data_IF_192573947047
#
_entry.id   IF_192573947047
#
_cell.length_a   1.000
_cell.length_b   1.000
_cell.length_c   1.000
_cell.angle_alpha   90.00
_cell.angle_beta   90.00
_cell.angle_gamma   90.00
#
_symmetry.space_group_name_H-M   'P 1'
#
loop_
_entity.id
_entity.type
_entity.pdbx_description
1 polymer ?
#
# COMPACT_ATOMS: atom_id res chain seq x y z
N UNK A 1 13.41 0.42 14.89
CA UNK A 1 13.01 -0.41 14.11
C UNK A 1 14.08 -0.47 12.67
N UNK A 2 13.70 -1.17 11.81
CA UNK A 2 14.90 -1.21 10.63
C UNK A 2 15.49 -0.23 9.81
N UNK A 3 16.60 -0.19 9.49
CA UNK A 3 16.93 1.13 8.23
C UNK A 3 16.39 0.74 7.25
N UNK A 4 15.48 2.04 6.30
CA UNK A 4 14.72 1.83 5.35
C UNK A 4 15.41 1.27 4.14
N UNK A 5 16.30 2.12 3.88
CA UNK A 5 17.51 1.66 3.32
C UNK A 5 18.00 0.64 2.81
N UNK A 6 17.92 -0.18 4.02
CA UNK A 6 18.59 -1.99 3.95
C UNK A 6 17.21 -2.28 3.56
N UNK A 7 16.49 -2.83 3.64
CA UNK A 7 15.41 -3.27 2.87
C UNK A 7 15.71 -4.40 1.89
N UNK A 8 15.65 -5.34 1.28
CA UNK A 8 15.50 -5.90 -0.01
C UNK A 8 14.52 -7.08 -0.26
N UNK A 9 13.79 -7.24 0.57
CA UNK A 9 12.63 -7.68 0.34
C UNK A 9 11.23 -6.95 0.94
N UNK A 10 10.18 -6.83 -0.22
CA UNK A 10 8.97 -5.78 -0.13
C UNK A 10 7.80 -7.07 -0.13
N UNK A 11 7.46 -7.34 0.96
CA UNK A 11 5.82 -7.98 0.75
C UNK A 11 4.66 -7.44 1.09
N UNK A 12 4.30 -6.97 -0.04
CA UNK A 12 2.82 -6.44 0.12
C UNK A 12 1.40 -6.81 -0.51
N UNK A 13 0.44 -6.52 -0.01
CA UNK A 13 -1.16 -6.70 -0.20
C UNK A 13 -1.21 -6.64 -1.61
N UNK A 14 -1.41 -7.85 -2.13
CA UNK A 14 -2.41 -8.29 -3.29
C UNK A 14 -3.57 -7.21 -3.53
N UNK A 15 -3.44 -7.21 -5.22
CA UNK A 15 -5.08 -6.78 -5.64
C UNK A 15 -5.91 -5.35 -5.23
N UNK A 16 -5.16 -4.58 -4.19
CA UNK A 16 -5.31 -3.17 -3.59
C UNK A 16 -4.50 -1.97 -4.04
N UNK A 17 -5.57 -1.25 -4.61
CA UNK A 17 -4.52 0.34 -4.87
C UNK A 17 -3.57 0.65 -3.36
N UNK A 18 -4.27 0.28 -2.23
CA UNK A 18 -3.80 0.84 -0.81
C UNK A 18 -1.98 -0.12 -0.64
N UNK A 19 -2.28 -1.60 -0.94
CA UNK A 19 -1.06 -2.32 -1.01
C UNK A 19 -0.21 -2.00 -2.30
N UNK A 20 -0.44 -2.15 -3.35
CA UNK A 20 0.59 -1.70 -3.87
C UNK A 20 0.92 -0.12 -3.54
N UNK A 21 0.23 0.76 -3.35
CA UNK A 21 0.77 2.51 -2.82
C UNK A 21 1.61 1.88 -1.97
N UNK A 22 1.63 1.17 -0.97
CA UNK A 22 2.76 0.59 0.24
C UNK A 22 3.81 0.03 -0.60
N UNK A 23 3.98 -0.59 -1.64
CA UNK A 23 4.98 -1.04 -2.35
C UNK A 23 5.67 -0.17 -3.15
N UNK A 24 5.10 0.93 -3.70
CA UNK A 24 5.47 1.80 -4.45
C UNK A 24 5.95 3.08 -3.68
N UNK A 25 5.87 3.10 -2.35
CA UNK A 25 6.56 4.13 -1.64
C UNK A 25 7.93 3.81 -0.76
N UNK A 26 7.62 1.96 -0.84
CA UNK A 26 9.17 1.54 -1.06
C UNK A 26 10.16 1.26 -2.31
N UNK A 27 9.46 1.25 -3.39
CA UNK A 27 10.02 1.25 -4.34
C UNK A 27 10.66 2.85 -5.09
N UNK A 28 9.81 4.27 -4.35
CA UNK A 28 10.25 5.37 -4.52
C UNK A 28 11.88 5.35 -3.86
N UNK A 29 12.24 4.86 -2.73
CA UNK A 29 13.41 4.85 -2.15
C UNK A 29 14.54 3.58 -3.03
N UNK A 30 14.06 2.68 -3.02
CA UNK A 30 14.63 1.31 -2.96
C UNK A 30 14.91 1.09 -4.58
N UNK A 31 14.11 1.32 -5.64
CA UNK A 31 14.08 1.28 -7.14
C UNK A 31 14.05 -0.17 -7.50
N UNK A 32 14.91 -0.54 -7.99
CA UNK A 32 15.17 -2.55 -8.32
C UNK A 32 16.34 -3.01 -7.27
N UNK A 33 16.48 -2.08 -6.20
CA UNK A 33 17.96 -2.83 -4.91
C UNK A 33 16.76 -3.71 -4.08
N UNK A 34 15.40 -4.29 -4.30
CA UNK A 34 14.54 -4.93 -4.33
C UNK A 34 14.08 -5.48 -4.68
N UNK A 35 13.21 -6.65 -3.94
CA UNK A 35 12.08 -7.71 -4.90
C UNK A 35 11.21 -7.41 -3.96
N UNK A 36 9.86 -7.12 -5.06
CA UNK A 36 8.34 -7.04 -4.49
C UNK A 36 7.51 -8.35 -4.87
N UNK A 37 7.13 -8.87 -3.54
CA UNK A 37 6.24 -9.66 -3.69
C UNK A 37 4.61 -9.75 -3.39
N UNK A 38 3.93 -9.48 -4.33
CA UNK A 38 2.56 -9.21 -3.94
C UNK A 38 1.69 -10.98 -3.04
N UNK A 39 1.73 -10.28 -2.30
CA UNK A 39 0.67 -11.51 -1.51
C UNK A 39 -0.75 -11.24 -1.16
N UNK A 40 -1.38 -12.40 -0.63
CA UNK A 40 -2.89 -12.61 -0.72
C UNK A 40 -2.58 -13.67 0.65
N UNK A 41 -4.03 -13.57 1.42
CA UNK A 41 -4.36 -14.58 2.31
C UNK A 41 -4.39 -15.94 1.79
N UNK A 42 -3.56 -16.88 2.83
CA UNK A 42 -3.57 -18.21 2.26
C UNK A 42 -2.27 -18.11 0.99
N UNK A 43 -1.86 -17.27 0.48
CA UNK A 43 -0.49 -17.54 -0.39
C UNK A 43 0.85 -17.84 0.61
N UNK A 44 1.55 -18.46 -0.31
CA UNK A 44 2.35 -18.92 0.53
C UNK A 44 3.62 -17.73 0.36
N UNK A 45 4.42 -17.55 1.50
CA UNK A 45 5.79 -16.75 1.93
C UNK A 45 6.70 -16.92 0.90
N UNK A 46 7.10 -15.84 -0.07
CA UNK A 46 8.46 -16.14 -1.10
C UNK A 46 9.69 -16.31 0.16
N UNK A 47 10.73 -17.07 -0.56
CA UNK A 47 11.85 -17.38 0.46
C UNK A 47 12.74 -15.83 1.23
N UNK A 48 12.87 -15.67 2.42
CA UNK A 48 13.44 -14.74 2.74
C UNK A 48 14.84 -14.78 3.87
N UNK A 49 15.03 -16.44 3.27
CA UNK A 49 16.24 -16.45 4.18
C UNK A 49 17.70 -15.50 4.01
N UNK A 50 17.92 -14.62 5.05
CA UNK A 50 19.06 -14.38 5.57
C UNK A 50 18.76 -12.76 5.11
N UNK A 51 17.24 -12.30 4.64
CA UNK A 51 16.62 -11.13 3.94
C UNK A 51 16.45 -9.96 5.14
N UNK A 52 16.71 -8.91 4.57
CA UNK A 52 15.56 -7.88 5.60
C UNK A 52 14.62 -7.25 4.32
N UNK A 53 13.57 -7.90 5.53
CA UNK A 53 11.85 -8.36 4.78
C UNK A 53 11.41 -6.88 5.68
N UNK A 54 10.70 -6.03 4.73
CA UNK A 54 8.95 -5.70 5.34
C UNK A 54 7.76 -6.28 4.70
N UNK A 55 6.94 -6.86 5.48
CA UNK A 55 5.69 -6.36 4.71
C UNK A 55 4.80 -5.54 5.12
N UNK A 56 4.03 -4.83 3.90
CA UNK A 56 3.58 -3.68 4.21
C UNK A 56 1.73 -4.13 3.69
N UNK A 57 1.15 -2.95 4.61
CA UNK A 57 -0.16 -3.89 4.18
C UNK A 57 -1.01 -4.87 3.83
N UNK A 58 -0.37 -6.12 4.78
CA UNK A 58 -0.38 -7.23 4.98
C UNK A 58 -0.23 -7.76 6.27
N UNK A 59 -0.11 -8.94 6.58
CA UNK A 59 0.17 -9.87 7.29
C UNK A 59 0.03 -11.37 7.02
N UNK A 60 0.88 -12.23 7.44
CA UNK A 60 0.90 -13.55 7.42
C UNK A 60 0.26 -14.02 8.74
N UNK A 61 -0.46 -15.25 9.44
CA UNK A 61 -0.77 -15.70 10.32
C UNK A 61 0.00 -15.84 11.30
N UNK A 62 0.32 -15.53 12.79
CA UNK A 62 1.06 -15.80 13.75
C UNK A 62 2.23 -16.75 13.83
N UNK A 63 1.66 -17.40 12.88
CA UNK A 63 2.79 -18.87 12.92
C UNK A 63 3.65 -19.30 11.56
N UNK A 64 3.40 -18.48 10.60
CA UNK A 64 3.51 -18.27 9.53
C UNK A 64 4.94 -16.87 9.81
N UNK A 65 4.48 -15.73 10.32
CA UNK A 65 5.07 -14.73 10.66
C UNK A 65 6.30 -15.04 11.59
N UNK A 66 6.33 -15.95 12.53
CA UNK A 66 6.91 -15.92 13.80
C UNK A 66 8.32 -17.18 12.82
N UNK A 67 7.87 -17.90 11.82
CA UNK A 67 8.73 -18.87 10.94
C UNK A 67 9.37 -18.25 10.14
N UNK A 68 8.83 -16.74 9.69
CA UNK A 68 9.44 -16.22 8.56
C UNK A 68 10.79 -14.90 9.61
N UNK A 69 10.12 -14.40 10.68
CA UNK A 69 11.20 -13.84 11.31
C UNK A 69 12.33 -14.44 11.72
N UNK A 70 12.45 -15.64 11.86
CA UNK A 70 13.54 -17.18 12.45
C UNK A 70 14.23 -17.15 11.35
N UNK A 71 13.58 -17.17 9.82
CA UNK A 71 14.90 -17.04 8.50
C UNK A 71 15.50 -15.53 8.10
N UNK A 72 14.58 -14.75 8.18
CA UNK A 72 14.61 -13.66 8.06
C UNK A 72 16.20 -12.92 8.56
N UNK A 73 17.01 -12.00 8.30
CA UNK A 73 17.77 -11.36 9.18
C UNK A 73 17.12 -10.44 9.63
N UNK A 74 16.52 -9.74 9.54
CA UNK A 74 15.49 -8.91 10.18
C UNK A 74 14.33 -8.54 8.90
N UNK A 75 13.22 -8.72 9.98
CA UNK A 75 11.47 -8.75 9.29
C UNK A 75 10.74 -7.66 10.30
N UNK A 76 10.03 -6.90 9.22
CA UNK A 76 9.15 -6.04 10.25
C UNK A 76 8.13 -5.86 9.50
N UNK A 77 6.68 -5.85 10.53
CA UNK A 77 4.99 -5.58 9.70
C UNK A 77 4.96 -4.47 9.96
N UNK A 78 4.47 -3.51 8.94
CA UNK A 78 3.88 -2.53 8.84
C UNK A 78 2.29 -2.28 8.20
N UNK A 79 1.30 -2.58 9.00
CA UNK A 79 0.03 -2.69 8.97
C UNK A 79 -1.01 -1.66 9.38
N UNK A 80 -2.53 -1.76 8.92
CA UNK A 80 -3.06 -0.72 9.53
C UNK A 80 -4.76 -1.77 10.04
N UNK A 81 -4.56 -2.82 9.95
CA UNK A 81 -5.59 -3.85 10.01
C UNK A 81 -5.98 -4.56 11.13
N UNK A 82 -6.93 -4.37 12.40
CA UNK A 82 -6.96 -4.22 13.71
C UNK A 82 -7.10 -6.09 13.87
N UNK A 83 -7.58 -6.86 13.10
CA UNK A 83 -7.54 -7.62 12.92
C UNK A 83 -5.83 -8.49 12.78
N UNK A 84 -5.13 -8.23 12.19
CA UNK A 84 -3.94 -8.28 12.10
C UNK A 84 -3.16 -7.52 13.31
N UNK A 85 -3.37 -6.97 13.75
CA UNK A 85 -2.68 -6.33 15.07
C UNK A 85 -3.12 -7.41 16.21
N UNK A 86 -4.59 -7.98 15.89
CA UNK A 86 -4.56 -8.78 17.21
C UNK A 86 -3.73 -10.03 16.96
N UNK A 87 -3.84 -10.49 15.68
CA UNK A 87 -3.44 -11.79 15.25
C UNK A 87 -1.75 -11.90 15.86
N UNK A 88 -1.20 -10.82 15.81
CA UNK A 88 0.50 -10.60 16.03
C UNK A 88 0.83 -10.11 17.46
N UNK A 89 0.37 -9.71 18.30
CA UNK A 89 0.17 -9.15 19.43
C UNK A 89 1.36 -9.83 20.35
N UNK A 90 1.99 -10.34 20.26
CA UNK A 90 2.90 -11.15 20.98
C UNK A 90 4.42 -11.16 19.93
N UNK A 91 4.05 -10.26 18.92
CA UNK A 91 5.19 -9.68 17.71
C UNK A 91 5.76 -8.46 18.04
N UNK A 92 6.88 -8.51 18.35
CA UNK A 92 7.67 -7.04 18.70
C UNK A 92 8.21 -6.48 17.57
N UNK A 93 7.79 -6.85 16.36
CA UNK A 93 8.51 -6.11 15.08
C UNK A 93 7.22 -5.75 14.76
N UNK A 94 6.11 -5.29 14.97
CA UNK A 94 5.34 -5.03 14.05
C UNK A 94 5.02 -3.65 14.09
N UNK A 95 4.38 -2.94 13.44
CA UNK A 95 4.18 -1.24 13.60
C UNK A 95 2.89 -0.93 13.22
N UNK A 96 1.70 -0.99 14.17
CA UNK A 96 0.14 -0.98 13.63
C UNK A 96 -0.01 0.27 13.94
N UNK A 97 -0.83 1.20 12.52
CA UNK A 97 -1.52 2.31 13.26
C UNK A 97 -3.03 2.61 12.19
N UNK A 98 -4.15 2.21 12.54
CA UNK A 98 -5.76 1.99 12.42
C UNK A 98 -5.81 3.65 11.91
N UNK A 99 -5.19 4.81 12.13
CA UNK A 99 -5.72 6.27 11.43
C UNK A 99 -5.07 6.44 10.36
N UNK A 100 -3.77 5.40 9.50
CA UNK A 100 -3.61 5.67 8.31
C UNK A 100 -3.37 4.49 7.54
N UNK A 101 -3.39 4.44 6.27
CA UNK A 101 -3.51 3.32 5.09
C UNK A 101 -2.03 3.05 5.34
N UNK A 102 -2.11 1.80 4.57
CA UNK A 102 -1.04 0.82 4.20
C UNK A 102 0.26 1.71 3.50
N UNK A 103 -0.41 2.82 2.34
CA UNK A 103 0.28 3.31 1.58
C UNK A 103 1.28 4.31 2.64
N UNK A 104 0.65 5.01 3.35
CA UNK A 104 0.70 6.09 3.95
C UNK A 104 1.61 5.66 5.12
N UNK A 105 1.62 4.99 5.38
CA UNK A 105 2.42 4.26 6.76
C UNK A 105 3.58 3.61 6.03
N UNK A 106 3.38 3.01 4.89
CA UNK A 106 4.67 2.66 4.00
C UNK A 106 5.88 4.01 3.59
N UNK A 107 4.71 4.92 3.08
CA UNK A 107 5.56 6.69 3.00
C UNK A 107 6.55 7.16 4.04
N UNK A 108 5.75 7.10 5.57
CA UNK A 108 6.21 7.49 6.55
C UNK A 108 7.68 6.79 7.08
N UNK A 109 7.75 5.08 6.82
CA UNK A 109 8.98 4.42 7.31
C UNK A 109 9.85 5.07 5.94
N UNK A 110 9.72 5.06 4.61
CA UNK A 110 10.83 4.78 3.59
C UNK A 110 11.10 6.58 3.44
N UNK A 111 10.53 7.40 3.82
CA UNK A 111 10.66 9.00 3.20
C UNK A 111 10.32 9.62 4.57
N UNK A 112 11.08 9.03 5.54
CA UNK A 112 10.81 9.93 6.94
C UNK A 112 10.72 11.57 7.09
N UNK A 113 9.97 12.30 7.32
CA UNK A 113 10.08 13.70 7.31
C UNK A 113 9.56 14.36 6.00
N UNK A 114 9.01 13.62 5.19
CA UNK A 114 9.31 13.94 3.54
C UNK A 114 6.98 13.78 3.68
N UNK A 115 7.02 15.38 2.88
CA UNK A 115 5.08 14.76 2.58
C UNK A 115 5.30 13.87 1.80
N UNK A 116 3.91 13.30 1.66
CA UNK A 116 3.75 12.19 0.81
C UNK A 116 3.05 12.35 -0.70
N UNK A 117 3.16 12.40 -1.58
CA UNK A 117 2.63 12.51 -2.99
C UNK A 117 1.11 12.38 -2.66
N UNK A 118 0.48 13.42 -3.55
CA UNK A 118 -0.94 13.95 -3.29
C UNK A 118 -1.76 12.49 -3.70
N UNK A 119 -1.73 11.67 -4.51
CA UNK A 119 -2.64 10.57 -4.84
C UNK A 119 -2.15 9.39 -3.80
N UNK A 120 -0.94 9.34 -2.57
CA UNK A 120 -0.89 8.57 -1.40
C UNK A 120 -2.05 8.76 -0.80
N UNK A 121 -2.35 10.57 -0.33
CA UNK A 121 -3.11 11.01 0.29
C UNK A 121 -4.71 10.59 0.08
N UNK A 122 -4.82 10.44 -1.23
CA UNK A 122 -6.34 10.16 -2.06
C UNK A 122 -6.65 8.56 -1.90
N UNK A 123 -5.45 7.81 -1.98
CA UNK A 123 -5.51 6.28 -1.94
C UNK A 123 -5.71 6.41 -0.23
N UNK A 124 -5.32 6.90 1.07
CA UNK A 124 -5.73 6.92 1.81
C UNK A 124 -7.00 7.54 2.57
N UNK A 125 -7.65 8.94 1.59
CA UNK A 125 -8.77 9.16 1.93
C UNK A 125 -9.91 8.28 1.75
N UNK A 126 -9.75 7.28 0.79
CA UNK A 126 -10.37 6.33 0.22
C UNK A 126 -10.45 5.03 0.99
N UNK A 127 -9.23 4.42 1.06
CA UNK A 127 -9.00 3.51 2.25
C UNK A 127 -9.78 3.33 3.49
N UNK A 128 -9.51 4.42 4.17
CA UNK A 128 -9.91 5.00 5.53
C UNK A 128 -11.71 5.47 5.44
N UNK A 129 -11.91 5.29 4.10
CA UNK A 129 -13.65 5.76 3.84
C UNK A 129 -13.71 7.38 4.26
N UNK A 130 -13.19 8.16 4.15
CA UNK A 130 -12.96 9.38 4.68
C UNK A 130 -14.17 10.12 3.89
N UNK A 131 -13.59 10.38 2.71
CA UNK A 131 -13.80 10.90 1.42
C UNK A 131 -13.91 12.78 2.09
N UNK A 132 -13.27 13.00 2.26
CA UNK A 132 -12.59 14.07 2.22
C UNK A 132 -12.18 15.56 1.63
N UNK A 133 -11.05 15.02 0.66
CA UNK A 133 -10.42 15.02 0.23
C UNK A 133 -11.43 15.96 -1.28
N UNK A 134 -10.77 16.67 -1.58
CA UNK A 134 -11.86 17.38 -2.84
C UNK A 134 -11.66 16.58 -4.44
N UNK A 135 -13.24 15.64 -4.67
CA UNK A 135 -13.04 15.32 -5.78
C UNK A 135 -12.32 13.83 -5.59
N UNK A 136 -12.15 13.41 -4.46
CA UNK A 136 -11.73 12.18 -4.10
C UNK A 136 -12.53 10.40 -4.80
N UNK A 137 -14.00 10.61 -4.83
CA UNK A 137 -14.65 9.53 -5.34
C UNK A 137 -14.35 9.57 -6.88
N UNK A 138 -14.39 10.95 -8.01
CA UNK A 138 -13.51 10.86 -9.18
C UNK A 138 -12.30 10.33 -9.11
N UNK A 139 -11.22 11.08 -8.62
CA UNK A 139 -10.13 10.41 -8.20
C UNK A 139 -9.67 8.78 -8.20
N UNK A 140 -10.69 8.34 -7.43
CA UNK A 140 -10.75 6.91 -6.94
C UNK A 140 -11.14 6.28 -8.12
N UNK A 141 -12.57 6.26 -8.65
CA UNK A 141 -12.77 6.08 -10.14
C UNK A 141 -11.61 5.69 -11.32
N UNK A 142 -11.33 6.59 -11.55
CA UNK A 142 -10.65 6.79 -12.53
C UNK A 142 -8.75 5.74 -12.44
N UNK A 143 -8.38 6.08 -10.62
CA UNK A 143 -7.46 5.08 -10.32
C UNK A 143 -7.48 3.90 -10.27
N UNK A 144 -8.59 3.28 -10.07
CA UNK A 144 -8.99 1.79 -10.08
C UNK A 144 -8.69 1.27 -11.15
N UNK A 145 -8.26 2.01 -12.27
CA UNK A 145 -8.48 1.26 -13.66
C UNK A 145 -6.82 1.32 -14.09
N UNK A 146 -6.25 2.30 -12.82
CA UNK A 146 -4.61 1.91 -13.21
C UNK A 146 -4.03 1.33 -13.07
N UNK A 147 -3.27 0.42 -13.91
CA UNK A 147 -2.12 -1.18 -13.98
C UNK A 147 -1.71 -1.13 -12.59
N UNK A 148 -1.24 -2.04 -12.04
CA UNK A 148 -0.22 -1.88 -10.71
C UNK A 148 0.99 -2.14 -11.09
N UNK A 149 1.69 -0.83 -11.67
CA UNK A 149 3.08 -0.72 -12.46
C UNK A 149 3.47 0.51 -11.75
N UNK A 150 4.11 0.42 -11.19
CA UNK A 150 5.50 1.86 -10.59
C UNK A 150 5.56 2.73 -11.23
N UNK A 151 5.85 2.29 -12.85
CA UNK A 151 5.69 3.55 -13.35
C UNK A 151 4.46 4.39 -13.98
N UNK A 152 3.70 3.93 -13.72
CA UNK A 152 2.52 3.85 -14.05
C UNK A 152 1.57 4.96 -12.71
N UNK A 153 1.97 4.50 -11.91
CA UNK A 153 1.64 5.08 -10.30
C UNK A 153 2.81 6.60 -10.28
N UNK A 154 4.10 6.59 -11.09
CA UNK A 154 4.57 7.83 -10.91
C UNK A 154 4.48 9.04 -11.37
N UNK A 155 3.55 8.38 -12.28
CA UNK A 155 3.37 9.79 -13.37
C UNK A 155 2.31 10.35 -12.59
N UNK A 156 1.19 10.00 -11.52
CA UNK A 156 0.72 10.87 -10.64
C UNK A 156 1.28 11.57 -9.88
N UNK A 157 2.66 11.81 -9.77
CA UNK A 157 3.22 12.95 -9.10
C UNK A 157 3.05 14.17 -9.74
N UNK A 158 2.52 14.22 -11.26
CA UNK A 158 2.32 15.34 -11.93
C UNK A 158 0.92 15.91 -11.26
N UNK A 159 1.03 17.14 -11.52
CA UNK A 159 -0.54 17.81 -11.12
C UNK A 159 -1.22 17.68 -12.61
N UNK A 160 -1.13 17.58 -13.78
CA UNK A 160 -1.56 17.10 -14.66
C UNK A 160 -2.53 16.21 -14.78
N UNK A 161 -0.97 15.09 -14.81
CA UNK A 161 -1.74 13.58 -14.66
C UNK A 161 -2.84 13.28 -13.53
N UNK A 162 -2.65 13.84 -12.64
CA UNK A 162 -3.88 13.77 -11.33
C UNK A 162 -5.18 14.36 -11.83
N UNK A 163 -5.19 15.91 -12.49
CA UNK A 163 -6.00 16.63 -12.37
C UNK A 163 -7.34 16.25 -13.88
N UNK A 164 -6.49 15.17 -14.72
CA UNK A 164 -6.79 14.58 -15.84
C UNK A 164 -7.54 13.34 -15.59
N UNK A 165 -7.02 12.63 -14.32
CA UNK A 165 -7.77 11.42 -13.76
C UNK A 165 -8.98 11.49 -12.97
N UNK A 166 -8.99 12.73 -12.11
CA UNK A 166 -10.17 13.30 -11.42
C UNK A 166 -11.21 13.52 -12.95
N UNK A 167 -10.82 14.27 -13.63
CA UNK A 167 -11.63 14.60 -14.73
C UNK A 167 -12.49 13.29 -15.56
N UNK A 168 -11.60 12.21 -15.78
CA UNK A 168 -12.10 11.16 -16.51
C UNK A 168 -12.97 10.02 -15.38
N UNK A 169 -12.77 10.43 -13.92
CA UNK A 169 -13.23 9.83 -12.80
C UNK A 169 -15.12 10.62 -12.97
N UNK A 170 -15.12 11.78 -12.85
CA UNK A 170 -16.21 12.52 -13.01
C UNK A 170 -17.13 11.60 -14.24
N UNK A 171 -16.75 11.80 -15.43
CA UNK A 171 -17.21 10.71 -16.58
C UNK A 171 -17.74 9.04 -16.22
N UNK A 172 -17.09 8.23 -15.47
CA UNK A 172 -16.87 7.33 -15.24
C UNK A 172 -18.24 7.02 -13.93
N UNK A 173 -18.42 8.16 -13.01
CA UNK A 173 -19.26 8.29 -12.20
C UNK A 173 -20.98 8.65 -12.75
N UNK A 174 -20.76 9.67 -13.82
CA UNK A 174 -22.00 9.56 -14.39
C UNK A 174 -22.68 8.50 -15.16
N UNK A 175 -21.67 7.80 -15.97
CA UNK A 175 -22.18 6.86 -16.40
C UNK A 175 -23.36 5.82 -15.24
N UNK A 176 -21.99 5.39 -14.34
CA UNK A 176 -22.37 4.39 -13.48
C UNK A 176 -24.00 4.95 -13.09
N UNK A 177 -24.28 6.19 -12.74
CA UNK A 177 -25.48 6.07 -12.00
C UNK A 177 -26.36 6.71 -13.56
N UNK A 178 -26.19 6.48 -14.23
CA UNK A 178 -27.27 6.24 -15.84
C UNK A 178 -27.54 4.91 -15.59
N UNK A 179 -26.72 3.50 -15.30
CA UNK A 179 -27.00 1.89 -15.98
C UNK A 179 -27.78 1.85 -14.45
N UNK A 180 -27.33 2.78 -13.55
CA UNK A 180 -28.73 2.27 -12.26
C UNK A 180 -29.98 2.54 -12.28
N UNK A 181 -30.51 3.64 -13.00
CA UNK A 181 -31.55 4.41 -13.44
C UNK A 181 -32.22 3.73 -14.76
N UNK A 182 -32.28 2.47 -14.99
CA UNK A 182 -32.81 2.10 -16.22
C UNK A 182 -33.20 0.96 -15.32
N UNK A 183 -34.98 0.88 -15.66
CA UNK A 183 -35.65 -0.19 -15.20
C UNK A 183 -35.62 -1.65 -15.67
#
# INVERSE_FOLDING_TARGET
MMEPSSVNVVIYHANCNDGFGAAYSAWKLLGNRAEYHAASHGSPPPDVTGKRVVILDFSYDNATTKALIEQAEELWVIDHHKSNMVELHDISNTHFDMTKSGAMLAWEFFHPGKESPKFIQYIQDRDLWQWELPYSKEFSAAFDMVPWNFDEYEKFEDDSVFDDAVKRGSYILALSLIHISEP
#
